data_IF_484310153541
#
_entry.id   IF_484310153541
#
_cell.length_a   1.000
_cell.length_b   1.000
_cell.length_c   1.000
_cell.angle_alpha   90.00
_cell.angle_beta   90.00
_cell.angle_gamma   90.00
#
_symmetry.space_group_name_H-M   'P 1'
#
loop_
_entity.id
_entity.type
_entity.pdbx_description
1 polymer ?
#
# COMPACT_ATOMS: atom_id res chain seq x y z
N UNK A 1 0.54 18.53 -9.39
CA UNK A 1 2.14 18.56 -8.79
C UNK A 1 2.88 16.98 -8.43
N UNK A 2 1.62 16.19 -7.84
CA UNK A 2 2.65 14.90 -7.58
C UNK A 2 3.12 14.42 -9.00
N UNK A 3 2.92 13.93 -9.99
CA UNK A 3 3.41 13.72 -11.20
C UNK A 3 4.68 14.35 -11.63
N UNK A 4 5.00 15.52 -11.25
CA UNK A 4 6.10 15.99 -11.34
C UNK A 4 7.30 15.47 -10.29
N UNK A 5 6.83 15.95 -9.06
CA UNK A 5 7.40 15.54 -8.09
C UNK A 5 8.31 14.06 -8.20
N UNK A 6 7.35 12.90 -8.27
CA UNK A 6 7.82 11.96 -9.27
C UNK A 6 8.36 11.46 -9.91
N UNK A 7 8.75 12.48 -11.35
CA UNK A 7 9.73 12.67 -12.08
C UNK A 7 10.60 13.12 -11.39
N UNK A 8 10.45 14.14 -10.70
CA UNK A 8 12.08 14.60 -10.07
C UNK A 8 13.05 13.42 -9.73
N UNK A 9 12.01 12.59 -8.65
CA UNK A 9 12.60 11.64 -7.66
C UNK A 9 13.35 10.48 -8.90
N UNK A 10 12.71 10.08 -9.77
CA UNK A 10 13.53 9.06 -10.53
C UNK A 10 14.16 10.00 -11.28
N UNK A 11 14.40 11.09 -11.97
CA UNK A 11 15.34 11.80 -12.67
C UNK A 11 16.83 12.12 -11.27
N UNK A 12 16.37 12.30 -9.95
CA UNK A 12 17.04 12.62 -9.43
C UNK A 12 18.10 11.70 -8.27
N UNK A 13 17.57 10.10 -9.56
CA UNK A 13 17.71 8.83 -9.33
C UNK A 13 17.64 8.23 -7.79
N UNK A 14 16.38 8.51 -6.95
CA UNK A 14 16.14 8.21 -5.91
C UNK A 14 16.15 6.42 -5.94
N UNK A 15 16.17 5.87 -5.18
CA UNK A 15 16.24 4.22 -5.35
C UNK A 15 15.16 4.22 -4.63
N UNK A 16 13.94 3.47 -6.03
CA UNK A 16 12.66 2.68 -5.98
C UNK A 16 11.46 4.36 -5.22
N UNK A 17 11.64 5.30 -6.39
CA UNK A 17 10.81 5.62 -6.37
C UNK A 17 9.56 5.83 -6.36
N UNK A 18 8.98 4.96 -6.34
CA UNK A 18 7.49 4.13 -6.15
C UNK A 18 7.25 3.14 -4.55
N UNK A 19 8.55 3.63 -4.12
CA UNK A 19 8.32 2.83 -3.08
C UNK A 19 7.57 3.89 -1.85
N UNK A 20 6.49 3.56 -1.29
CA UNK A 20 5.44 4.10 -0.06
C UNK A 20 5.14 3.48 0.99
N UNK A 21 5.23 3.79 2.04
CA UNK A 21 4.94 3.71 3.26
C UNK A 21 2.97 3.55 3.43
N UNK A 22 2.83 2.33 3.22
CA UNK A 22 1.26 2.41 3.60
C UNK A 22 0.83 2.09 5.02
N UNK A 23 -0.08 3.34 5.33
CA UNK A 23 -0.67 2.79 7.07
C UNK A 23 -2.22 2.68 6.94
N UNK A 24 -2.41 1.55 7.87
CA UNK A 24 -3.61 0.96 7.93
C UNK A 24 -4.63 0.76 9.12
N UNK A 25 -5.79 0.63 9.76
CA UNK A 25 -5.62 0.66 11.28
C UNK A 25 -6.74 -0.40 11.48
N UNK A 26 -5.84 -1.43 12.18
CA UNK A 26 -6.74 -2.72 12.73
C UNK A 26 -8.25 -1.95 13.79
N UNK A 27 -9.17 -2.50 13.30
CA UNK A 27 -10.39 -2.40 14.38
C UNK A 27 -10.32 -3.30 15.51
N UNK A 28 -10.55 -2.70 16.77
CA UNK A 28 -10.90 -3.83 17.78
C UNK A 28 -11.31 -5.21 17.39
N UNK A 29 -10.93 -6.60 17.69
CA UNK A 29 -11.41 -7.58 17.85
C UNK A 29 -11.36 -8.40 16.63
N UNK A 30 -10.57 -7.59 15.03
CA UNK A 30 -10.62 -7.83 13.97
C UNK A 30 -9.50 -8.69 14.03
N UNK A 31 -9.41 -10.43 13.49
CA UNK A 31 -8.35 -11.12 13.05
C UNK A 31 -7.13 -10.39 12.50
N UNK A 32 -5.78 -10.64 13.28
CA UNK A 32 -4.69 -9.96 11.94
C UNK A 32 -3.88 -11.46 11.69
N UNK A 33 -4.46 -11.95 10.45
CA UNK A 33 -3.29 -12.82 9.97
C UNK A 33 -2.00 -13.24 10.50
N UNK A 34 -1.62 -13.65 10.63
CA UNK A 34 -0.12 -14.09 11.04
C UNK A 34 0.12 -13.91 12.86
N UNK A 35 -0.96 -13.56 13.61
CA UNK A 35 -0.89 -13.58 15.27
C UNK A 35 -0.80 -14.05 15.41
N UNK A 36 0.31 -14.87 16.17
CA UNK A 36 0.30 -16.59 17.03
C UNK A 36 -0.47 -16.41 17.95
N UNK A 37 -1.24 -17.33 17.87
CA UNK A 37 -2.29 -17.41 18.90
C UNK A 37 -1.85 -17.33 20.83
N UNK A 38 -0.55 -18.25 20.90
CA UNK A 38 -0.12 -18.56 21.70
C UNK A 38 0.91 -17.54 22.63
N UNK A 39 0.79 -16.20 22.34
CA UNK A 39 1.22 -15.30 22.65
C UNK A 39 0.24 -14.46 23.16
N UNK A 40 -0.40 -14.46 24.56
CA UNK A 40 -0.70 -13.79 25.27
C UNK A 40 -0.71 -12.04 25.52
N UNK A 41 -2.14 -11.95 24.17
CA UNK A 41 -1.78 -10.15 24.42
C UNK A 41 -2.95 -9.60 25.57
N UNK A 42 -3.06 -10.25 26.74
CA UNK A 42 -4.08 -9.98 27.24
C UNK A 42 -3.66 -8.72 27.98
N UNK A 43 -2.17 -8.48 28.43
CA UNK A 43 -2.05 -7.44 28.84
C UNK A 43 -1.86 -6.25 27.83
N UNK A 44 -2.42 -6.48 26.79
CA UNK A 44 -1.78 -5.28 25.66
C UNK A 44 -3.65 -4.91 25.08
N UNK A 45 -4.25 -5.54 25.89
CA UNK A 45 -6.16 -5.06 26.27
C UNK A 45 -6.26 -3.72 25.98
N UNK A 46 -5.77 -3.01 24.78
CA UNK A 46 -6.36 -1.76 24.45
C UNK A 46 -7.41 -2.15 23.56
N UNK A 47 -9.01 -2.11 24.01
CA UNK A 47 -10.20 -2.66 22.79
C UNK A 47 -10.16 -1.25 22.13
N UNK A 48 -8.73 -0.91 21.63
CA UNK A 48 -8.26 0.78 20.40
C UNK A 48 -7.93 0.00 18.97
N UNK A 49 -8.72 1.05 18.46
CA UNK A 49 -7.75 0.68 16.79
C UNK A 49 -6.00 0.72 16.96
N UNK A 50 -5.56 -0.10 16.45
CA UNK A 50 -4.13 -0.39 15.83
C UNK A 50 -3.67 0.39 14.78
N UNK A 51 -2.80 1.18 14.61
CA UNK A 51 -1.86 1.47 12.99
C UNK A 51 -1.43 0.37 13.46
N UNK A 52 -1.05 -0.11 11.82
CA UNK A 52 -0.10 -0.24 11.23
C UNK A 52 0.73 -0.14 10.08
N UNK A 53 1.96 -0.20 9.68
CA UNK A 53 2.47 0.18 8.70
C UNK A 53 3.94 -0.85 7.85
N UNK A 54 3.42 -0.57 6.29
CA UNK A 54 4.56 -0.93 5.61
C UNK A 54 4.75 -0.71 4.02
N UNK A 55 5.93 -1.15 3.87
CA UNK A 55 6.21 -0.33 2.29
C UNK A 55 5.48 -1.34 1.35
N UNK A 56 4.74 -0.65 0.51
CA UNK A 56 4.50 -1.30 -0.86
C UNK A 56 4.38 -0.39 -2.02
N UNK A 57 4.61 -0.79 -3.24
CA UNK A 57 5.35 -0.48 -4.33
C UNK A 57 3.53 0.54 -5.12
N UNK A 58 3.42 1.61 -5.65
CA UNK A 58 2.84 2.35 -6.46
C UNK A 58 3.53 2.12 -7.74
N UNK A 59 2.03 1.80 -8.99
CA UNK A 59 2.20 1.02 -9.91
C UNK A 59 1.34 2.16 -11.03
N UNK A 60 0.28 3.12 -10.27
CA UNK A 60 0.02 4.02 -11.10
C UNK A 60 -1.04 5.02 -10.08
N UNK A 61 -0.46 6.21 -10.93
CA UNK A 61 -1.23 7.38 -10.23
C UNK A 61 -1.98 8.51 -11.15
N UNK A 62 -3.16 8.51 -10.92
CA UNK A 62 -4.11 9.47 -11.92
C UNK A 62 -4.89 10.54 -11.25
N UNK A 63 -5.78 10.70 -11.82
CA UNK A 63 -6.82 12.02 -11.08
C UNK A 63 -7.50 11.12 -10.42
N UNK A 64 -8.01 9.77 -10.55
CA UNK A 64 -8.97 8.73 -9.54
C UNK A 64 -8.07 8.47 -8.44
N UNK A 65 -6.70 8.15 -8.11
CA UNK A 65 -5.95 8.60 -6.74
C UNK A 65 -4.92 6.97 -7.30
N UNK A 66 -4.23 6.23 -6.24
CA UNK A 66 -2.80 5.87 -6.25
C UNK A 66 -2.98 4.64 -6.09
N UNK A 67 -2.74 3.39 -7.29
CA UNK A 67 -2.65 1.93 -7.09
C UNK A 67 -1.75 1.50 -6.82
N UNK A 68 -1.63 0.31 -5.66
CA UNK A 68 -1.00 -0.27 -5.49
C UNK A 68 -1.85 -1.64 -5.47
N UNK A 69 -0.59 -3.18 -5.74
CA UNK A 69 -1.40 -4.41 -5.73
C UNK A 69 -0.77 -5.44 -4.68
N UNK A 70 -1.72 -5.76 -4.05
CA UNK A 70 -1.24 -7.07 -3.21
C UNK A 70 -2.27 -8.12 -2.94
N UNK A 71 -2.18 -8.89 -2.08
CA UNK A 71 -2.73 -10.22 -1.60
C UNK A 71 -4.19 -9.52 -0.99
N UNK A 72 -5.37 -9.59 -1.00
CA UNK A 72 -6.21 -9.52 -0.28
C UNK A 72 -6.80 -10.38 1.51
N UNK A 73 -6.41 -11.31 1.40
CA UNK A 73 -6.08 -12.22 2.85
C UNK A 73 -5.11 -11.81 3.70
N UNK A 74 -3.74 -10.80 2.97
CA UNK A 74 -2.71 -10.00 4.23
C UNK A 74 -3.40 -9.11 5.03
N UNK A 75 -2.38 -9.21 5.84
CA UNK A 75 -2.95 -8.43 7.33
C UNK A 75 -3.37 -7.31 7.24
N UNK A 76 -2.48 -6.57 5.42
CA UNK A 76 -3.34 -5.04 5.31
C UNK A 76 -4.29 -5.34 4.89
N UNK A 77 -4.50 -6.32 3.54
CA UNK A 77 -5.63 -6.41 3.01
C UNK A 77 -6.86 -6.43 3.75
N UNK A 78 -6.89 -7.60 5.09
CA UNK A 78 -7.69 -7.87 6.34
C UNK A 78 -8.08 -6.58 6.77
N UNK A 79 -7.29 -5.86 7.12
CA UNK A 79 -7.48 -4.58 7.84
C UNK A 79 -8.05 -3.27 6.85
N UNK A 80 -7.71 -3.27 5.89
CA UNK A 80 -8.65 -2.51 4.71
C UNK A 80 -9.87 -2.85 4.64
N UNK A 81 -10.36 -4.24 4.38
CA UNK A 81 -11.75 -4.74 4.12
C UNK A 81 -12.38 -4.30 5.51
N UNK A 82 -12.02 -4.01 6.67
CA UNK A 82 -12.28 -3.88 8.03
C UNK A 82 -12.84 -2.02 8.65
N UNK A 83 -11.54 -1.27 7.84
CA UNK A 83 -11.21 -0.26 7.78
C UNK A 83 -10.85 0.37 6.48
N UNK A 84 -11.21 1.03 5.67
CA UNK A 84 -10.82 1.85 4.16
C UNK A 84 -10.08 2.64 4.50
N UNK A 85 -10.08 3.15 5.50
CA UNK A 85 -9.26 4.84 5.60
C UNK A 85 -8.03 4.27 6.16
N UNK A 86 -6.71 4.49 5.11
CA UNK A 86 -5.44 4.55 5.11
C UNK A 86 -4.67 5.71 4.70
N UNK A 87 -3.52 5.73 5.24
CA UNK A 87 -2.57 7.10 4.53
C UNK A 87 -1.23 5.66 3.47
N UNK A 88 -0.81 6.79 2.52
CA UNK A 88 0.57 6.63 2.13
C UNK A 88 1.49 7.59 2.07
N UNK A 89 2.34 7.16 2.48
CA UNK A 89 3.86 8.26 2.40
C UNK A 89 5.03 7.81 1.74
N UNK A 90 4.98 8.66 0.85
CA UNK A 90 6.59 9.07 -0.17
C UNK A 90 7.06 9.55 0.72
N UNK A 91 8.86 9.21 0.73
CA UNK A 91 9.93 10.07 0.87
C UNK A 91 11.47 9.76 0.14
N UNK A 92 11.16 11.15 -0.38
CA UNK A 92 12.57 10.81 -1.42
C UNK A 92 13.62 12.10 -1.12
N UNK A 93 14.85 11.07 0.08
CA UNK A 93 15.67 11.44 0.95
C UNK A 93 16.74 12.25 -0.03
N UNK A 94 16.96 12.44 -1.16
CA UNK A 94 18.06 13.07 -2.00
C UNK A 94 17.49 14.81 -2.21
N UNK A 95 15.92 14.55 -2.47
CA UNK A 95 15.59 15.70 -2.72
C UNK A 95 14.95 16.63 -1.54
N UNK A 96 14.95 15.75 -0.07
CA UNK A 96 14.13 16.28 1.11
C UNK A 96 13.25 16.70 0.99
N UNK A 97 11.94 15.68 0.00
CA UNK A 97 10.76 15.92 -0.25
C UNK A 97 9.78 14.80 0.17
N UNK A 98 8.45 15.15 0.85
CA UNK A 98 8.06 13.94 1.30
C UNK A 98 6.83 14.35 0.81
N UNK A 99 5.64 13.66 0.28
CA UNK A 99 4.31 13.22 -0.04
C UNK A 99 3.71 12.54 0.78
N UNK A 100 2.54 13.02 1.64
CA UNK A 100 1.58 12.25 2.34
C UNK A 100 -0.13 12.06 1.57
N UNK A 101 -0.60 11.27 1.65
CA UNK A 101 -1.73 10.89 0.95
C UNK A 101 -2.50 10.29 1.98
N UNK A 102 -4.10 11.27 2.55
CA UNK A 102 -4.71 10.59 3.50
C UNK A 102 -6.25 10.24 2.31
N UNK A 103 -7.07 9.18 2.66
CA UNK A 103 -8.20 8.85 1.56
C UNK A 103 -8.63 7.47 2.22
N UNK A 104 -8.94 7.00 1.63
CA UNK A 104 -9.58 5.20 1.95
C UNK A 104 -9.46 4.69 0.42
N UNK A 105 -9.51 3.33 0.69
CA UNK A 105 -8.84 2.28 -0.62
C UNK A 105 -10.13 1.70 -0.89
N UNK A 106 -10.21 1.54 -1.91
CA UNK A 106 -11.49 0.69 -3.30
C UNK A 106 -10.53 -0.77 -3.72
N UNK A 107 -10.85 -1.44 -3.54
CA UNK A 107 -10.91 -2.79 -4.54
C UNK A 107 -11.00 -2.04 -6.17
N UNK A 108 -9.50 -2.38 -7.00
CA UNK A 108 -9.63 -2.67 -8.20
C UNK A 108 -10.87 -3.56 -8.79
N UNK A 109 -11.15 -3.92 -9.78
CA UNK A 109 -12.02 -4.49 -10.62
C UNK A 109 -11.25 -6.15 -10.55
N UNK A 110 -12.16 -7.05 -11.08
CA UNK A 110 -10.86 -8.33 -11.56
C UNK A 110 -10.57 -8.35 -13.24
N UNK A 111 -10.92 -7.03 -13.59
CA UNK A 111 -10.34 -7.32 -15.02
C UNK A 111 -9.38 -5.98 -15.17
N UNK A 112 -8.98 -5.19 -14.18
CA UNK A 112 -7.86 -4.40 -13.87
C UNK A 112 -6.94 -4.64 -13.35
N UNK A 113 -6.93 -5.59 -12.37
CA UNK A 113 -6.33 -6.38 -11.50
C UNK A 113 -5.77 -7.54 -11.94
N UNK A 114 -6.54 -8.28 -13.33
CA UNK A 114 -5.78 -9.51 -14.46
C UNK A 114 -4.96 -8.57 -15.34
N UNK A 115 -5.38 -7.48 -15.74
CA UNK A 115 -4.63 -6.29 -16.42
C UNK A 115 -2.94 -6.46 -15.78
N UNK A 116 -2.80 -5.52 -14.90
CA UNK A 116 -1.60 -5.52 -14.06
C UNK A 116 -0.89 -6.87 -14.12
N UNK A 117 -1.28 -8.56 -13.52
CA UNK A 117 -1.00 -9.34 -13.49
C UNK A 117 -0.58 -10.00 -14.59
N UNK A 118 -1.18 -9.82 -15.31
CA UNK A 118 -0.50 -10.19 -16.85
C UNK A 118 0.80 -9.79 -16.90
N UNK A 119 0.72 -8.40 -16.62
CA UNK A 119 2.09 -7.67 -17.05
C UNK A 119 3.27 -8.47 -16.43
N UNK A 120 3.18 -9.30 -15.29
CA UNK A 120 4.01 -9.51 -13.96
C UNK A 120 4.98 -10.35 -14.60
N UNK A 121 6.46 -10.29 -14.17
CA UNK A 121 7.30 -11.19 -14.51
C UNK A 121 7.11 -13.17 -14.08
N UNK A 122 7.20 -14.21 -14.29
CA UNK A 122 6.72 -15.21 -13.84
C UNK A 122 6.82 -15.76 -12.88
N UNK A 123 8.12 -15.23 -11.98
CA UNK A 123 7.96 -15.96 -10.60
C UNK A 123 7.50 -15.16 -9.84
N UNK A 124 7.03 -14.11 -9.91
CA UNK A 124 5.76 -12.70 -9.48
C UNK A 124 4.28 -13.34 -9.63
N UNK A 125 4.39 -13.76 -10.71
CA UNK A 125 2.86 -14.73 -10.26
C UNK A 125 2.72 -15.97 -9.79
N UNK A 126 3.88 -16.84 -10.11
CA UNK A 126 4.12 -17.87 -9.09
C UNK A 126 3.67 -17.46 -7.68
N UNK A 127 4.64 -16.35 -7.09
CA UNK A 127 4.30 -15.96 -5.81
C UNK A 127 3.30 -15.50 -5.24
N UNK A 128 2.50 -14.82 -5.84
CA UNK A 128 1.71 -14.79 -5.89
C UNK A 128 0.62 -15.82 -5.21
N UNK A 129 0.45 -16.80 -5.79
CA UNK A 129 -0.16 -17.93 -5.38
C UNK A 129 0.22 -18.65 -4.17
N UNK A 130 2.12 -18.96 -4.30
CA UNK A 130 2.39 -19.74 -2.76
C UNK A 130 2.37 -19.14 -1.66
N UNK A 131 2.22 -17.57 -1.64
CA UNK A 131 2.74 -16.96 -0.33
C UNK A 131 1.72 -17.10 0.55
N UNK A 132 1.08 -17.59 1.03
CA UNK A 132 -0.09 -17.25 2.27
C UNK A 132 0.41 -15.96 2.93
N UNK A 133 0.65 -15.09 2.42
CA UNK A 133 1.03 -13.11 2.49
C UNK A 133 0.61 -13.39 4.12
N UNK A 134 1.31 -12.74 5.40
CA UNK A 134 1.18 -12.49 6.50
C UNK A 134 0.86 -13.51 7.60
N UNK A 135 0.91 -14.97 7.40
CA UNK A 135 0.73 -15.86 7.97
C UNK A 135 1.90 -16.10 8.44
N UNK A 136 1.46 -16.68 9.45
CA UNK A 136 3.15 -17.81 10.62
C UNK A 136 3.45 -18.83 9.15
N UNK A 137 4.30 -18.93 8.56
CA UNK A 137 4.72 -20.44 8.28
C UNK A 137 5.73 -21.21 9.47
N UNK A 138 6.07 -22.12 9.45
CA UNK A 138 7.05 -22.93 9.92
C UNK A 138 8.54 -23.21 9.25
N UNK A 139 9.12 -22.59 8.21
CA UNK A 139 10.37 -22.29 7.79
C UNK A 139 10.50 -22.27 6.42
N UNK A 140 11.74 -21.34 5.72
CA UNK A 140 11.68 -21.51 4.26
C UNK A 140 11.31 -22.31 3.40
N UNK A 141 11.61 -23.98 3.71
CA UNK A 141 11.39 -24.95 2.83
C UNK A 141 10.00 -25.62 2.80
N UNK A 142 9.02 -24.74 3.31
CA UNK A 142 7.66 -24.73 3.25
C UNK A 142 7.64 -23.73 2.39
N UNK A 143 7.98 -22.59 2.15
CA UNK A 143 7.58 -21.75 1.29
C UNK A 143 8.05 -22.37 -0.45
N UNK A 144 10.00 -22.89 -0.30
CA UNK A 144 9.85 -23.18 -1.30
C UNK A 144 9.06 -24.47 -2.02
N UNK A 145 8.86 -25.25 -1.20
CA UNK A 145 7.22 -26.46 -1.91
C UNK A 145 6.71 -25.75 -1.88
N UNK A 146 5.87 -24.53 -1.72
CA UNK A 146 4.76 -24.21 -2.10
C UNK A 146 4.58 -23.49 -3.06
N UNK A 147 6.35 -23.37 -3.65
CA UNK A 147 6.77 -22.42 -5.07
C UNK A 147 6.55 -23.40 -5.92
N UNK A 148 7.24 -24.61 -5.63
CA UNK A 148 7.10 -25.77 -6.16
C UNK A 148 5.59 -26.48 -6.82
N UNK A 149 4.95 -26.69 -6.01
CA UNK A 149 3.81 -27.20 -6.32
C UNK A 149 2.77 -25.94 -7.11
N UNK A 150 2.94 -24.92 -6.78
CA UNK A 150 2.71 -24.18 -7.34
C UNK A 150 2.57 -23.96 -9.50
N UNK A 151 4.28 -24.30 -9.70
CA UNK A 151 5.22 -24.11 -10.81
C UNK A 151 4.61 -25.73 -11.91
N UNK A 152 4.15 -26.81 -10.77
CA UNK A 152 3.71 -27.95 -11.66
C UNK A 152 2.11 -27.93 -11.56
N UNK A 153 1.58 -26.91 -10.62
CA UNK A 153 -0.23 -27.07 -11.15
C UNK A 153 -0.33 -25.92 -12.21
N UNK A 154 0.49 -24.93 -12.30
CA UNK A 154 -0.04 -24.27 -13.61
C UNK A 154 1.19 -24.25 -14.88
N UNK A 155 2.18 -24.51 -14.64
CA UNK A 155 3.30 -24.45 -15.44
C UNK A 155 3.36 -23.30 -16.16
N UNK A 156 3.34 -22.82 -17.23
CA UNK A 156 3.61 -21.12 -17.53
C UNK A 156 2.32 -20.44 -17.77
N UNK A 157 0.77 -21.09 -17.27
CA UNK A 157 -0.37 -20.45 -17.91
C UNK A 157 -0.71 -20.12 -16.38
N UNK A 158 0.01 -19.23 -15.64
CA UNK A 158 -0.31 -19.20 -14.28
C UNK A 158 -1.80 -17.81 -14.21
N UNK A 159 -2.70 -18.31 -14.00
CA UNK A 159 -3.93 -17.33 -13.80
C UNK A 159 -3.86 -16.45 -12.62
N UNK A 160 -4.84 -15.46 -12.80
CA UNK A 160 -4.89 -14.47 -11.47
C UNK A 160 -5.71 -15.26 -9.98
N UNK A 161 -5.00 -15.49 -9.15
CA UNK A 161 -5.39 -15.78 -7.60
C UNK A 161 -6.65 -14.49 -7.45
N UNK A 162 -7.41 -15.45 -6.64
CA UNK A 162 -8.95 -14.80 -6.69
C UNK A 162 -8.50 -14.25 -5.27
N UNK A 163 -7.78 -13.94 -4.48
CA UNK A 163 -6.98 -13.79 -3.57
C UNK A 163 -6.46 -12.45 -3.61
N UNK A 164 -5.61 -12.40 -4.39
CA UNK A 164 -4.99 -11.51 -5.25
C UNK A 164 -5.69 -10.18 -5.96
N UNK A 165 -5.08 -9.33 -6.07
CA UNK A 165 -5.62 -7.72 -7.07
C UNK A 165 -4.83 -6.43 -6.19
N UNK A 166 -5.51 -5.27 -7.39
CA UNK A 166 -5.06 -4.15 -6.77
C UNK A 166 -6.22 -3.02 -6.05
N UNK A 167 -5.66 -2.47 -5.21
CA UNK A 167 -6.05 -1.37 -4.49
C UNK A 167 -6.34 -0.14 -4.90
N UNK A 168 -7.26 0.98 -5.13
CA UNK A 168 -6.54 2.79 -5.39
C UNK A 168 -7.12 3.21 -4.06
N UNK A 169 -6.15 3.89 -3.82
CA UNK A 169 -6.27 4.73 -2.29
C UNK A 169 -6.81 6.00 -3.32
N UNK A 170 -8.59 6.30 -3.22
CA UNK A 170 -9.07 7.51 -3.43
C UNK A 170 -8.72 9.09 -2.15
N UNK A 171 -7.90 9.68 -3.05
CA UNK A 171 -7.47 11.01 -1.85
C UNK A 171 -8.39 11.85 -1.39
N UNK A 172 -8.52 12.19 -0.12
CA UNK A 172 -9.14 13.35 0.11
C UNK A 172 -7.88 14.66 0.49
N UNK A 173 -6.91 13.86 1.23
CA UNK A 173 -5.94 14.79 1.65
C UNK A 173 -4.68 14.51 1.08
N UNK A 174 -4.08 15.81 0.41
CA UNK A 174 -2.26 15.06 -0.31
C UNK A 174 -1.73 16.37 0.33
N UNK A 175 -1.00 16.06 1.18
CA UNK A 175 0.45 16.93 1.71
C UNK A 175 1.44 17.04 0.88
N UNK A 176 2.32 18.18 0.47
CA UNK A 176 3.54 18.20 -0.31
C UNK A 176 4.37 19.21 0.81
N UNK A 177 5.32 18.07 1.35
CA UNK A 177 6.25 18.77 2.44
C UNK A 177 7.79 19.00 1.61
N UNK A 178 8.65 19.97 1.95
CA UNK A 178 9.68 20.04 1.50
C UNK A 178 10.47 20.66 2.75
N UNK A 179 11.79 19.80 2.52
CA UNK A 179 12.66 20.32 3.52
C UNK A 179 13.57 21.84 3.02
N UNK A 180 13.88 22.65 3.99
CA UNK A 180 14.65 24.02 3.88
C UNK A 180 15.36 23.94 5.53
N UNK A 181 16.62 24.95 5.47
CA UNK A 181 17.43 25.53 6.42
C UNK A 181 16.34 25.53 7.45
N UNK A 182 16.72 25.21 9.13
CA UNK A 182 16.03 26.05 10.29
C UNK A 182 14.92 25.40 10.95
N UNK A 183 14.32 23.75 10.08
CA UNK A 183 13.30 23.83 9.85
C UNK A 183 12.47 24.29 9.55
N UNK A 184 12.10 25.69 9.07
CA UNK A 184 11.23 26.34 8.06
C UNK A 184 10.98 25.79 6.92
N UNK A 185 10.32 24.24 6.72
CA UNK A 185 9.77 23.81 5.63
C UNK A 185 8.50 24.07 5.06
N UNK A 186 8.24 23.84 3.61
CA UNK A 186 7.33 24.27 2.82
C UNK A 186 6.44 22.85 2.88
N UNK A 187 5.55 23.26 3.29
CA UNK A 187 4.13 22.80 3.60
C UNK A 187 3.16 22.88 2.79
N UNK A 188 2.46 22.25 1.83
CA UNK A 188 0.98 23.06 0.78
C UNK A 188 0.28 21.51 1.04
N UNK A 189 -0.43 21.43 1.71
CA UNK A 189 -1.95 20.74 1.89
C UNK A 189 -3.01 20.74 0.86
N UNK A 190 -3.20 19.62 -0.19
CA UNK A 190 -4.62 19.92 -0.81
C UNK A 190 -5.42 19.22 -0.15
N UNK A 191 -6.84 20.07 -0.08
CA UNK A 191 -8.12 19.19 0.51
C UNK A 191 -9.03 18.80 -0.50
N UNK A 192 -9.80 18.09 -0.56
CA UNK A 192 -10.66 17.37 -1.56
C UNK A 192 -11.93 17.96 -1.27
N UNK A 193 -12.68 19.00 -2.13
CA UNK A 193 -13.94 19.34 -1.62
C UNK A 193 -15.06 18.03 -1.92
N UNK A 194 -15.62 17.87 -0.49
CA UNK A 194 -16.14 16.68 -0.70
C UNK A 194 -18.25 17.36 -1.29
N UNK A 195 -18.40 18.20 -1.80
CA UNK A 195 -18.99 18.45 -2.06
C UNK A 195 -19.36 18.90 -3.65
N UNK A 196 -18.06 19.43 -4.21
CA UNK A 196 -17.70 19.34 -5.59
C UNK A 196 -16.75 18.42 -6.14
N UNK A 197 -16.94 17.74 -7.07
CA UNK A 197 -16.13 16.45 -7.54
C UNK A 197 -15.25 17.38 -8.62
N UNK A 198 -13.80 16.58 -7.86
CA UNK A 198 -12.20 17.41 -8.74
C UNK A 198 -12.05 18.72 -8.58
N UNK A 199 -12.74 19.49 -7.81
CA UNK A 199 -11.90 20.71 -6.88
C UNK A 199 -11.26 20.35 -5.31
N UNK A 200 -10.29 20.95 -5.30
CA UNK A 200 -9.12 21.05 -4.45
C UNK A 200 -8.67 22.38 -4.15
N UNK A 201 -9.31 22.79 -2.57
CA UNK A 201 -8.75 23.76 -1.61
C UNK A 201 -6.84 23.43 -1.50
N UNK A 202 -6.20 24.67 -1.65
CA UNK A 202 -4.84 24.65 -1.42
C UNK A 202 -4.78 25.68 -0.17
N UNK A 203 -3.67 25.00 0.71
CA UNK A 203 -3.56 25.44 2.17
C UNK A 203 -2.07 25.03 2.50
N UNK A 204 -1.37 26.08 2.98
CA UNK A 204 0.10 26.07 3.48
C UNK A 204 0.18 26.64 5.09
N UNK A 205 0.22 25.25 5.09
CA UNK A 205 0.74 24.95 6.67
C UNK A 205 1.98 25.62 7.25
N UNK A 206 2.19 25.41 8.99
CA UNK A 206 3.07 25.76 9.57
C UNK A 206 3.92 24.87 10.25
N UNK A 207 5.42 25.29 9.47
CA UNK A 207 6.51 23.57 9.18
C UNK A 207 6.36 22.84 10.87
#
# INVERSE_FOLDING_TARGET
MFQRWFRDAYDAGEPEPEAMTLSTVALPGAPAPGENPSIDKSAWTVNAPRPSARVVLLKYADNAGFQFFSNYESRKGSELDGNPWCSLTFFWSKMHRSVRVLGHAERLTAQESKAYFDTRPEGSRIGAWASPQSRVIANRDELDKRIHDTEQRFGTDIPLPPHWGGYRVVPDEIEFWMGRPNRLHDRLRYVRNPHSLGEWSVERLAP
#
